data_IF_347985480594
#
_entry.id   IF_347985480594
#
_cell.length_a   1.000
_cell.length_b   1.000
_cell.length_c   1.000
_cell.angle_alpha   90.00
_cell.angle_beta   90.00
_cell.angle_gamma   90.00
#
_symmetry.space_group_name_H-M   'P 1'
#
loop_
_entity.id
_entity.type
_entity.pdbx_description
1 polymer ?
#
# COMPACT_ATOMS: atom_id res chain seq x y z
N UNK A 1 0.52 5.14 17.82
CA UNK A 1 0.24 4.30 16.67
C UNK A 1 0.23 2.56 17.46
N UNK A 2 -0.10 2.11 18.41
CA UNK A 2 0.07 0.72 18.47
C UNK A 2 -1.67 0.28 18.16
N UNK A 3 -2.53 1.07 18.65
CA UNK A 3 -3.98 0.65 17.69
C UNK A 3 -3.92 0.20 16.08
N UNK A 4 -2.99 1.21 15.56
CA UNK A 4 -2.98 0.37 13.93
C UNK A 4 -2.42 -0.58 13.81
N UNK A 5 -1.02 -0.70 14.95
CA UNK A 5 -0.53 -2.39 14.98
C UNK A 5 -1.18 -3.82 15.08
N UNK A 6 -2.07 -3.27 16.18
CA UNK A 6 -3.34 -4.25 16.69
C UNK A 6 -4.11 -4.64 15.74
N UNK A 7 -4.42 -3.39 14.63
CA UNK A 7 -5.51 -3.58 13.84
C UNK A 7 -4.88 -3.68 12.36
N UNK A 8 -3.65 -3.84 11.95
CA UNK A 8 -3.09 -3.74 10.87
C UNK A 8 -2.75 -5.21 10.66
N UNK A 9 -2.75 -5.76 8.91
CA UNK A 9 -2.90 -6.80 8.56
C UNK A 9 -0.97 -7.09 7.95
N UNK A 10 -0.24 -7.36 9.09
CA UNK A 10 1.06 -7.95 8.81
C UNK A 10 1.40 -8.53 7.43
N UNK A 11 0.86 -9.49 7.27
CA UNK A 11 0.57 -10.33 6.73
C UNK A 11 0.85 -9.94 5.01
N UNK A 12 0.26 -8.90 4.82
CA UNK A 12 -0.14 -8.28 3.68
C UNK A 12 1.07 -7.12 3.38
N UNK A 13 1.78 -7.45 3.43
CA UNK A 13 2.81 -6.47 3.39
C UNK A 13 3.85 -7.16 2.08
N UNK A 14 4.73 -6.56 1.11
CA UNK A 14 5.21 -6.78 0.14
C UNK A 14 6.38 -7.99 0.30
N UNK A 15 6.81 -8.19 2.11
CA UNK A 15 7.92 -8.61 2.66
C UNK A 15 7.52 -9.16 4.21
N UNK A 16 6.03 -9.52 3.98
CA UNK A 16 5.39 -10.50 4.96
C UNK A 16 6.39 -11.96 4.60
N UNK A 17 6.09 -13.25 5.56
CA UNK A 17 6.67 -13.82 5.71
C UNK A 17 5.45 -14.76 5.51
N UNK A 18 3.85 -14.53 5.39
CA UNK A 18 3.12 -15.32 4.95
C UNK A 18 2.80 -15.34 3.72
N UNK A 19 3.47 -14.26 3.00
CA UNK A 19 3.86 -14.57 1.59
C UNK A 19 5.10 -15.09 0.86
N UNK A 20 5.88 -16.01 1.26
CA UNK A 20 6.83 -16.75 1.02
C UNK A 20 6.52 -18.18 0.48
N UNK A 21 7.06 -18.77 -0.77
CA UNK A 21 8.41 -17.79 -1.41
C UNK A 21 6.88 -16.82 -2.12
N UNK A 22 7.84 -15.41 -2.24
CA UNK A 22 6.99 -14.31 -2.59
C UNK A 22 6.81 -15.00 -4.55
N UNK A 23 5.59 -14.34 -5.17
CA UNK A 23 5.33 -14.55 -6.44
C UNK A 23 6.84 -13.54 -7.47
N UNK A 24 7.32 -13.79 -7.82
CA UNK A 24 8.25 -12.81 -8.82
C UNK A 24 8.50 -13.12 -10.14
N UNK A 25 8.99 -12.34 -10.70
CA UNK A 25 9.06 -12.44 -12.36
C UNK A 25 9.96 -13.17 -12.29
N UNK A 26 10.23 -14.32 -13.20
CA UNK A 26 11.20 -14.42 -13.15
C UNK A 26 12.01 -13.88 -14.37
N UNK A 27 13.50 -14.02 -14.17
CA UNK A 27 14.17 -13.33 -15.05
C UNK A 27 14.74 -13.10 -16.71
N UNK A 28 14.32 -11.97 -17.08
CA UNK A 28 13.75 -12.26 -18.12
C UNK A 28 12.29 -12.30 -18.50
N UNK A 29 11.86 -12.08 -18.23
CA UNK A 29 9.73 -12.12 -18.25
C UNK A 29 9.82 -10.56 -18.10
N UNK A 30 8.93 -10.34 -18.72
CA UNK A 30 7.71 -9.09 -18.46
C UNK A 30 8.69 -7.73 -18.78
N UNK A 31 10.26 -7.55 -19.19
CA UNK A 31 11.13 -6.58 -18.86
C UNK A 31 10.46 -5.26 -19.79
N UNK A 32 9.62 -5.47 -20.74
CA UNK A 32 8.78 -4.56 -21.38
C UNK A 32 7.82 -3.50 -20.52
N UNK A 33 6.97 -4.40 -19.52
CA UNK A 33 6.01 -3.81 -18.70
C UNK A 33 6.78 -3.22 -17.47
N UNK A 34 7.97 -4.17 -16.99
CA UNK A 34 8.54 -3.50 -15.65
C UNK A 34 9.39 -2.25 -16.25
N UNK A 35 9.73 -2.06 -17.45
CA UNK A 35 10.97 -0.76 -17.87
C UNK A 35 8.98 0.46 -17.58
N UNK A 36 8.27 -0.34 -18.08
CA UNK A 36 7.13 1.22 -18.04
C UNK A 36 6.87 1.68 -16.95
N UNK A 37 6.97 0.75 -15.89
CA UNK A 37 6.27 1.07 -14.50
C UNK A 37 7.40 1.71 -13.91
N UNK A 38 8.72 1.14 -14.09
CA UNK A 38 9.81 1.74 -13.33
C UNK A 38 9.80 3.21 -13.86
N UNK A 39 9.87 3.80 -15.38
CA UNK A 39 9.95 4.57 -15.60
C UNK A 39 8.45 6.15 -15.11
N UNK A 40 7.53 5.15 -15.23
CA UNK A 40 6.39 6.00 -14.77
C UNK A 40 6.80 6.29 -12.91
N UNK A 41 6.83 5.29 -12.32
CA UNK A 41 7.08 5.29 -10.94
C UNK A 41 8.68 6.58 -10.49
N UNK A 42 9.49 6.49 -11.46
CA UNK A 42 10.70 7.41 -11.82
C UNK A 42 10.55 9.42 -12.04
N UNK A 43 9.15 9.23 -12.01
CA UNK A 43 8.89 10.24 -13.54
C UNK A 43 8.43 11.64 -12.34
N UNK A 44 9.01 11.84 -11.25
CA UNK A 44 8.52 13.06 -11.13
C UNK A 44 8.35 14.38 -11.45
N UNK A 45 7.46 14.26 -12.89
CA UNK A 45 7.15 15.29 -13.53
C UNK A 45 5.48 15.07 -14.30
N UNK A 46 5.28 13.57 -13.98
CA UNK A 46 4.19 13.13 -14.27
C UNK A 46 2.71 12.97 -13.46
N UNK A 47 2.10 13.55 -14.42
CA UNK A 47 0.50 13.85 -13.95
C UNK A 47 -0.47 12.87 -13.69
N UNK A 48 0.46 11.66 -14.16
CA UNK A 48 -1.00 10.41 -14.08
C UNK A 48 -0.11 9.85 -12.50
N UNK A 49 -1.13 9.78 -11.71
CA UNK A 49 -0.93 9.23 -10.10
C UNK A 49 -1.07 8.09 -9.87
N UNK A 50 -2.14 7.26 -11.03
CA UNK A 50 -2.55 5.90 -10.77
C UNK A 50 -1.78 5.17 -12.29
N UNK A 51 -1.20 4.16 -11.76
CA UNK A 51 -1.35 2.98 -13.10
C UNK A 51 -1.85 2.07 -12.74
N UNK A 52 -2.85 1.75 -13.60
CA UNK A 52 -3.68 0.39 -13.58
C UNK A 52 -3.19 -1.00 -14.46
N UNK A 53 -2.35 -2.17 -13.56
CA UNK A 53 -2.12 -2.47 -14.42
C UNK A 53 -3.42 -4.21 -14.53
N UNK A 54 -3.87 -4.19 -15.67
CA UNK A 54 -4.63 -5.29 -15.70
C UNK A 54 -4.21 -6.18 -17.00
N UNK A 55 -5.23 -7.47 -16.92
CA UNK A 55 -4.98 -8.68 -17.45
C UNK A 55 -5.63 -10.00 -16.88
N UNK A 56 -5.61 -10.82 -17.82
CA UNK A 56 -6.05 -11.98 -17.37
C UNK A 56 -5.97 -12.66 -16.02
N UNK A 57 -6.39 -13.66 -15.36
CA UNK A 57 -6.13 -14.76 -14.44
C UNK A 57 -4.66 -15.21 -14.81
N UNK A 58 -3.97 -15.41 -13.63
CA UNK A 58 -2.66 -16.15 -14.77
C UNK A 58 -1.90 -16.12 -15.21
N UNK A 59 -1.82 -14.12 -15.92
CA UNK A 59 -0.59 -13.40 -16.18
C UNK A 59 0.77 -13.18 -15.47
N UNK A 60 0.80 -13.20 -14.22
CA UNK A 60 1.49 -12.84 -13.54
C UNK A 60 1.72 -11.42 -12.90
N UNK A 61 0.25 -10.64 -12.86
CA UNK A 61 0.27 -9.54 -12.12
C UNK A 61 0.66 -9.36 -11.10
N UNK A 62 0.07 -10.22 -10.24
CA UNK A 62 1.03 -10.16 -8.70
C UNK A 62 2.37 -10.30 -8.49
N UNK A 63 2.84 -11.01 -9.90
CA UNK A 63 4.39 -11.29 -9.73
C UNK A 63 5.10 -10.10 -10.13
N UNK A 64 4.41 -9.23 -11.24
CA UNK A 64 5.12 -7.58 -11.24
C UNK A 64 5.07 -6.87 -9.95
N UNK A 65 3.51 -6.84 -9.36
CA UNK A 65 3.66 -5.87 -8.33
C UNK A 65 4.62 -6.33 -7.06
N UNK A 66 4.85 -7.89 -7.05
CA UNK A 66 6.20 -8.24 -6.39
C UNK A 66 7.33 -7.95 -6.23
N UNK A 67 7.84 -8.00 -7.88
CA UNK A 67 9.17 -7.73 -8.44
C UNK A 67 9.37 -5.86 -8.39
N UNK A 68 8.38 -4.86 -8.68
CA UNK A 68 8.29 -4.06 -8.43
C UNK A 68 8.31 -3.02 -6.74
N UNK A 69 7.56 -3.87 -6.00
CA UNK A 69 7.49 -3.49 -4.53
C UNK A 69 9.22 -4.02 -3.89
N UNK A 70 10.08 -5.02 -4.06
CA UNK A 70 10.74 -5.44 -3.92
C UNK A 70 12.25 -4.49 -4.48
N UNK A 71 12.36 -3.80 -5.43
CA UNK A 71 12.46 -3.26 -6.04
C UNK A 71 12.77 -1.50 -5.60
N UNK A 72 11.55 -1.31 -5.52
CA UNK A 72 11.32 0.48 -4.79
C UNK A 72 10.94 -0.21 -3.76
N UNK A 73 11.54 -0.89 -3.02
CA UNK A 73 11.27 -1.05 -1.09
C UNK A 73 11.76 0.42 -0.21
N UNK A 74 13.18 0.64 -0.81
CA UNK A 74 14.38 1.24 -0.17
C UNK A 74 14.24 3.11 -1.03
N UNK A 75 13.62 3.16 -1.66
CA UNK A 75 13.79 4.51 -2.81
C UNK A 75 11.69 5.36 -2.39
N UNK A 76 11.29 4.59 -3.19
CA UNK A 76 10.19 4.92 -3.80
C UNK A 76 8.68 4.59 -2.93
N UNK A 77 8.83 3.25 -2.45
CA UNK A 77 7.75 2.49 -2.09
C UNK A 77 7.58 3.14 -0.74
N UNK A 78 6.13 3.42 -0.39
CA UNK A 78 5.81 3.99 0.90
C UNK A 78 4.82 2.89 1.41
N UNK A 79 3.85 2.00 0.84
CA UNK A 79 3.20 1.46 1.31
C UNK A 79 3.46 -0.15 0.25
N UNK A 80 2.60 -1.54 0.97
CA UNK A 80 2.06 -2.45 -0.44
C UNK A 80 0.65 -2.97 0.44
N UNK A 81 -0.14 -3.46 -0.59
CA UNK A 81 -1.01 -4.46 0.01
C UNK A 81 -1.58 -5.31 -0.51
N UNK A 82 -1.22 -6.99 -0.48
CA UNK A 82 -1.45 -7.61 -1.58
C UNK A 82 -2.83 -8.51 -0.59
N UNK A 83 -4.04 -8.32 -1.53
CA UNK A 83 -4.98 -9.18 -1.18
C UNK A 83 -4.82 -10.70 -1.51
N UNK A 84 -5.76 -11.53 -0.72
CA UNK A 84 -5.35 -12.96 -1.49
C UNK A 84 -6.94 -13.66 -0.56
N UNK A 85 -7.58 -14.17 -1.80
CA UNK A 85 -8.68 -14.83 -1.19
C UNK A 85 -8.84 -16.06 -0.42
N UNK A 86 -7.42 -16.57 0.04
CA UNK A 86 -7.48 -18.11 1.01
C UNK A 86 -6.99 -16.91 2.38
N UNK A 87 -6.76 -15.56 2.57
CA UNK A 87 -6.61 -15.50 3.75
C UNK A 87 -7.56 -14.62 4.01
N UNK A 88 -8.41 -14.52 5.53
CA UNK A 88 -9.40 -14.09 5.81
C UNK A 88 -9.20 -12.89 6.08
N UNK A 89 -7.81 -12.53 6.81
CA UNK A 89 -7.53 -10.96 6.90
C UNK A 89 -6.92 -10.58 5.88
N UNK A 90 -7.11 -10.78 4.79
CA UNK A 90 -6.48 -10.47 3.22
C UNK A 90 -7.30 -10.55 2.31
N UNK A 91 -8.89 -10.87 2.66
CA UNK A 91 -10.05 -11.24 1.61
C UNK A 91 -11.30 -9.95 1.66
N UNK A 92 -10.96 -9.32 2.82
CA UNK A 92 -11.85 -7.69 2.70
C UNK A 92 -10.84 -6.56 2.89
N UNK A 93 -11.70 -5.25 2.56
CA UNK A 93 -11.25 -4.15 3.04
C UNK A 93 -11.39 -3.49 4.23
N UNK A 94 -11.85 -4.14 5.33
CA UNK A 94 -11.43 -3.95 6.57
C UNK A 94 -10.56 -3.11 6.86
N UNK A 95 -9.59 -3.28 7.11
CA UNK A 95 -8.34 -3.18 7.76
C UNK A 95 -7.19 -2.65 6.61
N UNK A 96 -7.24 -2.49 5.79
CA UNK A 96 -6.49 -1.64 4.14
C UNK A 96 -6.21 -0.43 4.46
N UNK A 97 -7.08 0.54 5.02
CA UNK A 97 -6.58 1.93 4.69
C UNK A 97 -6.12 2.14 6.53
N UNK A 98 -5.74 1.09 7.30
CA UNK A 98 -4.75 1.23 8.47
C UNK A 98 -3.82 0.26 8.32
N UNK A 99 -3.66 -0.33 7.80
CA UNK A 99 -2.52 -0.96 7.12
C UNK A 99 -1.54 -0.80 6.18
N UNK A 100 -2.02 0.45 5.53
CA UNK A 100 -1.25 1.68 4.55
C UNK A 100 -0.90 3.15 5.28
N UNK A 101 -1.97 3.26 6.58
CA UNK A 101 -1.35 4.14 7.46
C UNK A 101 -0.05 3.72 8.24
N UNK A 102 -0.33 2.41 8.89
CA UNK A 102 0.72 1.87 9.29
C UNK A 102 1.98 2.08 8.85
N UNK A 103 2.14 1.58 7.45
CA UNK A 103 2.89 1.26 6.81
C UNK A 103 3.96 2.57 6.57
N UNK A 104 2.94 3.70 6.21
CA UNK A 104 3.30 5.15 6.19
C UNK A 104 4.08 5.93 7.15
N UNK A 105 3.32 5.63 8.73
CA UNK A 105 4.40 5.60 9.93
C UNK A 105 5.59 5.34 9.88
N UNK A 106 5.77 3.80 10.04
CA UNK A 106 7.08 3.11 10.45
C UNK A 106 7.82 3.23 9.15
N UNK A 107 7.24 3.32 8.26
CA UNK A 107 8.79 4.03 7.16
C UNK A 107 9.32 5.25 7.54
N UNK A 108 10.69 4.61 7.76
CA UNK A 108 11.84 5.63 8.12
C UNK A 108 12.24 6.91 7.82
N UNK A 109 11.70 7.44 6.23
CA UNK A 109 11.45 8.68 6.08
C UNK A 109 10.18 9.29 6.32
N UNK A 110 9.16 8.89 5.96
CA UNK A 110 7.60 9.14 6.36
C UNK A 110 7.12 9.02 7.80
N UNK A 111 7.45 8.37 8.87
CA UNK A 111 7.64 8.08 9.80
C UNK A 111 7.33 9.58 10.91
N UNK A 112 8.81 10.02 10.42
CA UNK A 112 9.06 11.48 11.11
C UNK A 112 8.38 12.43 11.10
N UNK A 113 7.39 12.33 9.99
CA UNK A 113 6.65 13.55 9.30
C UNK A 113 5.39 13.29 9.39
N UNK A 114 4.94 11.98 9.52
CA UNK A 114 3.82 11.60 9.36
C UNK A 114 2.71 11.28 10.55
N UNK A 115 3.52 10.38 11.49
CA UNK A 115 3.93 9.99 13.04
C UNK A 115 2.65 10.60 13.83
N UNK A 116 2.91 12.10 14.09
CA UNK A 116 1.94 12.51 14.91
C UNK A 116 0.51 13.14 14.56
N UNK A 117 0.42 13.28 13.51
CA UNK A 117 -0.60 13.57 12.42
C UNK A 117 -1.61 12.61 12.62
N UNK A 118 -1.21 10.96 12.33
CA UNK A 118 -2.27 9.92 12.47
C UNK A 118 -2.53 9.60 14.22
N UNK A 119 -1.33 10.18 15.17
CA UNK A 119 -1.48 9.53 16.05
C UNK A 119 -2.47 10.85 16.84
N UNK A 120 -2.56 11.36 16.28
CA UNK A 120 -3.22 13.19 16.95
C UNK A 120 -4.62 12.26 16.94
N UNK A 121 -4.93 11.99 15.41
CA UNK A 121 -6.57 11.00 15.09
C UNK A 121 -6.64 10.55 15.64
N UNK A 122 -5.70 9.38 16.06
CA UNK A 122 -6.43 8.10 17.10
C UNK A 122 -6.42 8.43 18.44
N UNK A 123 -5.75 9.51 18.81
CA UNK A 123 -5.95 9.40 19.79
C UNK A 123 -7.75 10.29 20.49
N UNK A 124 -8.02 11.20 19.57
CA UNK A 124 -8.92 11.94 19.35
C UNK A 124 -10.63 10.92 18.55
N UNK A 125 -10.15 9.85 18.23
CA UNK A 125 -10.77 8.61 18.22
C UNK A 125 -10.42 7.65 17.85
N UNK A 126 -9.95 6.50 18.77
CA UNK A 126 -9.18 5.84 18.99
C UNK A 126 -10.35 4.32 17.79
N UNK A 127 -11.69 4.35 17.77
CA UNK A 127 -12.24 3.87 16.97
C UNK A 127 -12.29 3.67 15.74
N UNK A 128 -11.50 4.94 15.02
CA UNK A 128 -11.65 5.52 13.46
C UNK A 128 -11.10 3.87 12.89
N UNK A 129 -10.44 3.25 13.47
CA UNK A 129 -9.84 1.70 13.03
C UNK A 129 -11.26 0.65 12.89
N UNK A 130 -12.49 1.27 13.14
CA UNK A 130 -13.67 0.23 12.80
C UNK A 130 -14.50 1.12 12.01
N UNK A 131 -14.26 2.53 11.83
CA UNK A 131 -14.90 3.11 11.07
C UNK A 131 -15.55 2.56 9.27
N UNK A 132 -16.05 3.18 8.55
CA UNK A 132 -16.72 2.29 7.73
C UNK A 132 -15.76 2.74 6.70
N UNK A 133 -15.16 2.47 5.50
CA UNK A 133 -13.95 2.54 4.72
C UNK A 133 -13.17 3.54 4.04
N UNK A 134 -14.43 4.72 3.58
CA UNK A 134 -14.26 6.15 3.35
C UNK A 134 -13.65 7.26 4.45
N UNK A 135 -14.21 6.88 5.82
CA UNK A 135 -13.98 7.63 6.62
C UNK A 135 -12.27 7.20 6.86
N UNK A 136 -11.86 5.64 7.32
CA UNK A 136 -10.40 5.36 7.75
C UNK A 136 -9.73 5.83 6.45
N UNK A 137 -10.13 5.52 5.09
CA UNK A 137 -9.36 6.22 4.00
C UNK A 137 -8.98 8.10 4.29
N UNK A 138 -10.33 8.49 4.90
CA UNK A 138 -10.41 10.43 5.00
C UNK A 138 -9.64 10.60 5.98
N UNK A 139 -9.28 10.03 7.04
CA UNK A 139 -8.72 10.20 8.62
C UNK A 139 -7.75 9.80 8.23
N UNK A 140 -7.08 8.67 8.49
CA UNK A 140 -5.89 7.58 8.27
C UNK A 140 -4.87 7.99 7.25
N UNK A 141 -5.19 8.11 6.68
CA UNK A 141 -4.39 8.51 4.85
C UNK A 141 -4.35 10.32 4.32
N UNK A 142 -5.66 10.79 4.32
CA UNK A 142 -5.97 11.74 3.47
C UNK A 142 -5.36 12.93 3.83
N UNK A 143 -5.68 13.05 5.38
CA UNK A 143 -6.09 14.17 5.97
C UNK A 143 -4.54 14.55 6.40
N UNK A 144 -3.74 13.36 6.75
CA UNK A 144 -2.85 13.45 7.42
C UNK A 144 -1.17 13.75 6.26
N UNK A 145 -1.77 13.19 5.22
CA UNK A 145 -0.62 13.49 4.05
C UNK A 145 -1.36 14.77 3.12
N UNK A 146 -2.47 15.43 3.09
CA UNK A 146 -2.38 16.89 2.99
C UNK A 146 -1.95 17.84 3.84
N UNK A 147 -1.46 17.51 5.26
CA UNK A 147 -0.15 18.23 6.23
C UNK A 147 0.81 18.79 5.44
N UNK A 148 0.96 17.94 4.24
CA UNK A 148 2.40 18.33 3.49
C UNK A 148 2.16 19.21 2.19
N UNK A 149 3.09 19.95 2.05
CA UNK A 149 2.59 20.64 0.69
C UNK A 149 3.30 19.79 -0.15
N UNK A 150 3.03 19.90 -2.23
CA UNK A 150 3.30 19.15 -2.95
C UNK A 150 4.57 19.44 -3.16
N UNK A 151 5.63 20.67 -3.00
CA UNK A 151 7.13 20.27 -2.81
C UNK A 151 7.81 19.42 -2.20
N UNK A 152 7.02 19.21 -0.76
CA UNK A 152 7.78 18.32 -0.09
C UNK A 152 7.53 16.60 -0.40
N UNK A 153 6.41 16.33 -1.16
CA UNK A 153 5.96 14.94 -1.49
C UNK A 153 6.74 14.69 -2.49
N UNK A 154 7.11 15.61 -3.35
CA UNK A 154 8.29 15.00 -4.64
C UNK A 154 9.54 14.98 -3.77
N UNK A 155 9.97 14.51 -3.00
CA UNK A 155 11.11 14.23 -2.59
C UNK A 155 10.78 13.09 -1.87
N UNK A 156 10.02 12.73 -1.12
CA UNK A 156 9.00 11.39 -0.22
C UNK A 156 9.05 10.38 -0.99
N UNK A 157 9.09 9.33 -0.72
CA UNK A 157 8.55 8.27 -0.60
C UNK A 157 7.15 7.92 -1.49
N UNK A 158 6.55 7.44 -2.09
CA UNK A 158 4.94 7.56 -2.47
C UNK A 158 4.22 7.08 -3.10
N UNK A 159 4.99 5.81 -3.31
CA UNK A 159 4.66 4.60 -4.51
C UNK A 159 3.59 3.41 -3.44
N UNK A 160 2.29 3.41 -4.00
CA UNK A 160 1.36 2.50 -2.99
C UNK A 160 1.51 1.73 -4.32
N UNK A 161 1.48 0.00 -3.80
CA UNK A 161 1.12 -1.04 -4.32
C UNK A 161 0.04 -1.94 -3.92
N UNK A 162 -1.01 -2.26 -4.70
CA UNK A 162 -2.53 -2.44 -4.15
C UNK A 162 -2.08 -3.70 -5.32
N UNK A 163 -2.32 -5.16 -4.86
CA UNK A 163 -2.37 -6.39 -5.64
C UNK A 163 -3.50 -6.88 -5.35
N UNK A 164 -4.26 -7.88 -6.47
CA UNK A 164 -5.29 -8.45 -5.90
C UNK A 164 -6.56 -7.97 -5.25
N UNK A 165 -6.98 -6.88 -5.66
CA UNK A 165 -8.40 -6.18 -5.40
C UNK A 165 -9.68 -7.44 -5.72
N UNK A 166 -9.71 -8.00 -6.75
CA UNK A 166 -10.62 -8.91 -7.29
C UNK A 166 -10.60 -9.91 -6.40
N UNK A 167 -9.50 -10.76 -5.57
CA UNK A 167 -9.48 -11.36 -4.51
C UNK A 167 -10.74 -11.07 -2.95
N UNK A 168 -10.98 -9.92 -2.82
CA UNK A 168 -11.78 -9.43 -2.16
C UNK A 168 -12.84 -10.23 -2.36
N UNK A 169 -13.83 -10.78 -0.87
CA UNK A 169 -14.94 -12.05 -1.05
C UNK A 169 -15.81 -10.87 -0.41
N UNK A 170 -16.83 -10.21 -1.22
CA UNK A 170 -18.15 -9.37 -0.64
C UNK A 170 -18.78 -10.42 0.19
N UNK A 171 -18.88 -10.08 1.60
CA UNK A 171 -20.15 -10.37 1.99
C UNK A 171 -21.61 -9.30 1.50
N UNK A 172 -22.14 -10.86 1.01
CA UNK A 172 -23.68 -10.26 0.82
C UNK A 172 -24.09 -9.90 2.17
N UNK A 173 -24.49 -8.71 2.50
CA UNK A 173 -25.17 -7.99 3.61
C UNK A 173 -26.70 -8.36 3.30
#
# INVERSE_FOLDING_TARGET
>A
LEILDQNAVVGAAYDAEQRFPPPNCYPGTRTETLEILRKWVSDSTSTTFIYWLYGAAGLGKSAIAQTVSEEFANSHLAASFFFSRADPTRNNLQHFFITISLHLTTYHVLGPILSEYIDLTIRRECRIVHAKLERQFQELVVKPCNQLITKQWRKLPRLIIIDGLDECVYSRG
#
